data_IF_147249237535
#
_entry.id   IF_147249237535
#
_cell.length_a   1.000
_cell.length_b   1.000
_cell.length_c   1.000
_cell.angle_alpha   90.00
_cell.angle_beta   90.00
_cell.angle_gamma   90.00
#
_symmetry.space_group_name_H-M   'P 1'
#
loop_
_entity.id
_entity.type
_entity.pdbx_description
1 polymer ?
#
# COMPACT_ATOMS: atom_id res chain seq x y z
N UNK A 1 -20.64 0.61 -2.76
CA UNK A 1 -19.43 0.68 -2.09
C UNK A 1 -18.41 1.11 -3.91
N UNK A 2 -17.80 2.25 -3.82
CA UNK A 2 -17.24 2.37 -4.22
C UNK A 2 -15.26 2.24 -4.97
N UNK A 3 -15.55 1.01 -6.09
CA UNK A 3 -14.16 0.71 -6.12
C UNK A 3 -12.69 1.71 -6.69
N UNK A 4 -12.03 2.29 -6.10
CA UNK A 4 -11.18 2.89 -6.74
C UNK A 4 -10.13 2.27 -7.01
N UNK A 5 -9.41 2.47 -7.93
CA UNK A 5 -8.75 2.35 -8.83
C UNK A 5 -6.99 2.69 -9.71
N UNK A 6 -6.04 2.57 -9.35
CA UNK A 6 -4.59 3.41 -9.96
C UNK A 6 -3.94 2.28 -10.52
N UNK A 7 -3.67 2.89 -11.60
CA UNK A 7 -2.60 2.12 -12.25
C UNK A 7 -3.47 0.89 -12.73
N UNK A 8 -4.36 1.29 -13.10
CA UNK A 8 -5.79 -0.34 -12.97
C UNK A 8 -5.94 -1.79 -12.00
N UNK A 9 -4.82 -1.06 -11.08
CA UNK A 9 -4.61 -1.90 -9.67
C UNK A 9 -6.25 -1.42 -8.51
N UNK A 10 -6.94 -2.21 -8.15
CA UNK A 10 -7.83 -2.37 -6.81
C UNK A 10 -7.18 -1.21 -5.91
N UNK A 11 -7.74 -0.25 -5.03
CA UNK A 11 -7.21 0.37 -3.92
C UNK A 11 -7.60 -0.56 -3.09
N UNK A 12 -6.79 -0.88 -1.89
CA UNK A 12 -7.68 -1.69 -1.05
C UNK A 12 -8.03 -0.39 0.43
N UNK A 13 -7.25 0.46 0.40
CA UNK A 13 -7.17 1.04 1.22
C UNK A 13 -6.36 2.39 0.64
N UNK A 14 -6.91 3.78 1.92
CA UNK A 14 -5.26 4.59 1.89
C UNK A 14 -5.31 5.00 3.21
N UNK A 15 -4.32 5.55 3.78
CA UNK A 15 -4.08 5.92 4.94
C UNK A 15 -3.10 6.97 4.75
N UNK A 16 -2.75 7.71 5.71
CA UNK A 16 -2.33 9.00 6.49
C UNK A 16 -0.38 8.84 6.86
N UNK A 17 0.26 8.91 6.29
CA UNK A 17 1.48 8.86 6.80
C UNK A 17 2.20 10.03 6.72
N UNK A 18 2.92 10.43 8.07
CA UNK A 18 3.50 11.46 7.96
C UNK A 18 3.22 12.99 6.82
N UNK A 19 2.22 13.63 7.22
CA UNK A 19 1.47 14.71 6.26
C UNK A 19 1.53 14.17 4.29
N UNK A 20 1.43 12.85 4.54
CA UNK A 20 0.98 12.51 3.00
C UNK A 20 -0.37 11.58 3.30
N UNK A 21 -1.40 11.59 2.43
CA UNK A 21 -2.05 10.43 2.06
C UNK A 21 -1.54 9.30 1.12
N UNK A 22 -1.66 7.84 1.19
CA UNK A 22 -0.93 7.20 0.78
C UNK A 22 -1.95 6.62 0.46
N UNK A 23 -2.09 6.02 -1.23
CA UNK A 23 -2.85 4.51 -1.52
C UNK A 23 -2.35 3.31 -1.74
N UNK A 24 -2.69 2.27 -1.12
CA UNK A 24 -2.36 1.22 -1.36
C UNK A 24 -3.01 0.44 -2.24
N UNK A 25 -2.81 0.03 -3.36
CA UNK A 25 -3.36 -0.89 -4.54
C UNK A 25 -2.62 -2.24 -4.80
N UNK A 26 -3.93 -3.15 -4.71
CA UNK A 26 -3.32 -4.69 -4.15
C UNK A 26 -2.91 -5.12 -6.19
N UNK A 27 -1.79 -5.73 -6.58
CA UNK A 27 -1.63 -6.57 -7.82
C UNK A 27 -2.28 -8.01 -7.30
N UNK A 28 -3.60 -7.75 -8.06
CA UNK A 28 -4.63 -9.36 -7.72
C UNK A 28 -3.91 -10.50 -7.73
N UNK A 29 -2.76 -10.63 -8.32
CA UNK A 29 -2.24 -11.98 -8.47
C UNK A 29 -0.88 -12.20 -7.68
N UNK A 30 -0.55 -11.16 -6.68
CA UNK A 30 0.40 -11.31 -6.42
C UNK A 30 0.37 -10.76 -4.84
N UNK A 31 0.98 -10.99 -3.80
CA UNK A 31 0.93 -10.73 -2.39
C UNK A 31 1.42 -9.07 -2.35
N UNK A 32 1.62 -8.93 -2.85
CA UNK A 32 2.04 -6.61 -3.12
C UNK A 32 1.35 -6.32 -3.32
N UNK A 33 1.44 -4.88 -2.40
CA UNK A 33 1.06 -3.95 -2.59
C UNK A 33 1.62 -2.75 -3.18
N UNK A 34 0.76 -1.98 -4.38
CA UNK A 34 1.57 -0.90 -4.73
C UNK A 34 1.40 0.56 -3.82
N UNK A 35 2.36 1.47 -3.58
CA UNK A 35 1.94 2.43 -2.92
C UNK A 35 2.40 3.64 -3.48
N UNK A 36 1.29 4.93 -3.57
CA UNK A 36 1.05 5.85 -4.64
C UNK A 36 0.64 6.49 -3.25
N UNK A 37 1.30 8.58 -3.89
CA UNK A 37 1.01 9.25 -2.92
C UNK A 37 -0.39 9.52 -3.53
N UNK A 38 -1.02 10.63 -2.53
CA UNK A 38 -1.85 11.35 -3.39
C UNK A 38 -1.66 12.40 -5.12
N UNK A 39 -0.65 12.76 -4.67
CA UNK A 39 -0.05 13.36 -6.05
C UNK A 39 0.02 12.63 -6.98
N UNK A 40 -0.31 10.86 -6.77
CA UNK A 40 0.07 10.52 -8.27
C UNK A 40 1.66 9.39 -8.24
N UNK A 41 2.64 10.02 -7.31
CA UNK A 41 3.90 9.53 -7.22
C UNK A 41 4.12 8.17 -6.90
N UNK A 42 5.05 7.21 -7.43
CA UNK A 42 4.91 5.83 -7.00
C UNK A 42 6.15 6.01 -6.22
N UNK A 43 5.98 5.42 -4.86
CA UNK A 43 6.81 5.39 -3.71
C UNK A 43 7.31 4.26 -3.78
N UNK A 44 6.86 2.99 -3.93
CA UNK A 44 7.30 1.86 -3.77
C UNK A 44 6.11 1.02 -3.91
N UNK A 45 6.50 -0.37 -3.13
CA UNK A 45 5.94 -1.68 -3.72
C UNK A 45 6.19 -2.31 -1.97
N UNK A 46 5.18 -2.90 -1.04
CA UNK A 46 5.41 -3.94 -0.02
C UNK A 46 4.57 -5.42 -0.65
N UNK A 47 5.97 -6.14 -0.58
CA UNK A 47 6.06 -7.03 -0.97
C UNK A 47 6.03 -8.33 0.00
N UNK A 48 5.69 -9.98 -0.12
CA UNK A 48 5.77 -10.66 0.72
C UNK A 48 5.05 -10.50 1.62
N UNK A 49 3.77 -9.96 1.09
CA UNK A 49 2.48 -9.98 2.68
C UNK A 49 2.18 -11.25 3.16
N UNK A 50 2.19 -12.53 3.12
CA UNK A 50 1.96 -13.55 2.95
C UNK A 50 2.95 -14.10 3.97
N UNK A 51 4.50 -13.37 4.37
CA UNK A 51 5.71 -14.15 4.52
C UNK A 51 6.20 -12.91 5.68
N UNK A 52 7.05 -12.40 5.53
CA UNK A 52 7.66 -11.45 5.81
C UNK A 52 7.47 -10.32 5.13
N UNK A 53 6.66 -9.10 5.75
CA UNK A 53 6.13 -8.00 4.49
C UNK A 53 7.94 -7.10 4.36
N UNK A 54 8.15 -6.70 3.11
CA UNK A 54 9.69 -6.30 3.00
C UNK A 54 8.78 -4.80 2.11
N UNK A 55 9.43 -3.84 2.59
CA UNK A 55 9.67 -2.18 1.51
C UNK A 55 10.27 -2.19 0.59
N UNK A 56 9.67 -2.16 -0.67
CA UNK A 56 10.78 -2.16 -1.93
C UNK A 56 10.42 -0.56 -2.03
N UNK A 57 11.33 0.26 -1.72
CA UNK A 57 11.07 1.35 -2.45
C UNK A 57 11.29 1.95 -3.92
N UNK A 58 10.16 2.72 -4.67
CA UNK A 58 10.68 2.93 -6.17
C UNK A 58 11.91 4.42 -6.13
N UNK A 59 12.27 4.47 -7.41
CA UNK A 59 13.39 5.64 -7.61
C UNK A 59 12.81 6.62 -6.87
N UNK A 60 11.50 7.36 -7.29
CA UNK A 60 11.02 8.62 -6.98
C UNK A 60 10.40 8.46 -5.64
N UNK A 61 10.30 7.48 -4.94
CA UNK A 61 9.95 7.32 -3.49
C UNK A 61 11.23 7.05 -2.26
N UNK A 62 12.51 6.96 -2.84
CA UNK A 62 13.69 6.34 -2.19
C UNK A 62 13.98 7.50 -1.17
N UNK A 63 14.05 8.82 -1.50
CA UNK A 63 13.94 9.91 -0.74
C UNK A 63 12.88 9.84 0.10
N UNK A 64 11.93 9.58 0.17
CA UNK A 64 10.67 9.90 1.35
C UNK A 64 10.90 8.54 1.71
N UNK A 65 11.20 7.08 1.29
CA UNK A 65 11.09 6.08 2.53
C UNK A 65 12.23 5.99 3.07
N UNK A 66 13.65 6.18 2.80
CA UNK A 66 14.96 5.53 2.92
C UNK A 66 15.81 6.93 4.13
N UNK A 67 15.42 8.45 3.56
CA UNK A 67 16.38 8.95 3.64
C UNK A 67 16.68 9.43 5.31
N UNK A 68 15.48 9.30 6.39
CA UNK A 68 16.12 9.63 7.41
C UNK A 68 14.60 9.19 8.28
N UNK A 69 13.83 8.40 8.39
CA UNK A 69 13.15 8.51 9.33
C UNK A 69 12.22 6.79 9.03
N UNK A 70 12.94 5.69 10.33
CA UNK A 70 12.70 4.68 10.37
C UNK A 70 11.10 4.15 10.77
N UNK A 71 10.56 5.40 11.52
CA UNK A 71 9.26 5.22 11.84
C UNK A 71 8.45 5.73 10.74
N UNK A 72 8.55 6.46 9.22
CA UNK A 72 8.04 6.00 8.55
C UNK A 72 7.57 4.77 7.42
N UNK A 73 9.34 4.42 7.20
CA UNK A 73 9.04 3.13 7.14
C UNK A 73 7.94 2.08 7.34
N UNK A 74 8.03 1.97 8.82
CA UNK A 74 7.45 0.88 9.87
C UNK A 74 6.17 1.12 9.76
N UNK A 75 5.42 2.23 9.68
CA UNK A 75 3.89 2.65 9.67
C UNK A 75 3.66 2.54 7.92
N UNK A 76 4.25 2.43 6.87
CA UNK A 76 3.59 2.03 5.81
C UNK A 76 3.75 0.51 5.95
N UNK A 77 4.07 0.00 6.25
CA UNK A 77 4.33 -1.55 6.37
C UNK A 77 2.84 -1.81 7.80
N UNK A 78 3.08 -1.12 8.33
CA UNK A 78 1.68 -1.45 9.52
C UNK A 78 0.89 -1.25 8.96
N UNK A 79 0.43 -0.69 8.41
CA UNK A 79 -0.88 -0.22 6.84
C UNK A 79 -0.98 -0.93 6.27
N UNK A 80 0.09 -1.09 5.25
CA UNK A 80 -0.30 -2.70 4.55
C UNK A 80 -0.69 -4.23 5.20
N UNK A 81 0.41 -4.27 5.48
CA UNK A 81 0.17 -5.54 6.73
C UNK A 81 -1.61 -5.43 6.81
N UNK A 82 -1.72 -4.62 7.68
CA UNK A 82 -3.59 -3.91 8.10
C UNK A 82 -4.63 -4.64 7.14
N UNK A 83 -4.48 -3.63 5.70
CA UNK A 83 -5.17 -3.54 4.42
C UNK A 83 -5.03 -4.97 3.98
N UNK A 84 -4.02 -5.54 4.14
CA UNK A 84 -3.55 -6.99 3.51
C UNK A 84 -4.78 -8.36 4.12
N UNK A 85 -4.33 -7.76 5.70
CA UNK A 85 -4.92 -8.92 6.43
C UNK A 85 -6.56 -8.69 6.28
N UNK A 86 -7.19 -7.71 6.35
CA UNK A 86 -8.64 -7.56 6.17
C UNK A 86 -9.47 -7.38 4.67
N UNK A 87 -8.29 -7.33 3.78
CA UNK A 87 -9.09 -7.56 2.29
C UNK A 87 -9.86 -8.73 2.05
N UNK A 88 -9.98 -9.94 3.07
CA UNK A 88 -10.47 -11.07 2.68
C UNK A 88 -12.26 -10.69 3.60
N UNK A 89 -11.98 -9.96 4.42
CA UNK A 89 -13.52 -9.24 5.02
C UNK A 89 -14.22 -8.25 3.35
N UNK A 90 -12.86 -7.51 3.25
CA UNK A 90 -13.45 -6.58 2.29
C UNK A 90 -14.18 -6.88 0.78
N UNK A 91 -13.62 -8.18 0.47
CA UNK A 91 -14.39 -9.04 -0.62
C UNK A 91 -15.48 -9.75 -0.07
N UNK A 92 -15.70 -10.32 1.10
CA UNK A 92 -16.66 -11.01 1.50
C UNK A 92 -18.21 -10.62 1.64
N UNK A 93 -17.80 -9.22 1.94
CA UNK A 93 -19.33 -8.18 2.01
C UNK A 93 -19.44 -7.24 0.43
N UNK A 94 -18.87 -8.40 -1.02
CA UNK A 94 -18.85 -8.15 -2.00
C UNK A 94 -19.83 -9.42 -2.48
N UNK A 95 -20.37 -10.09 -1.96
CA UNK A 95 -21.56 -10.85 -2.21
C UNK A 95 -22.74 -10.34 -2.42
N UNK A 96 -22.41 -9.96 -4.23
CA UNK A 96 -23.70 -9.70 -4.55
C UNK A 96 -24.52 -11.31 -5.32
#
# INVERSE_FOLDING_TARGET
MTLHFIDRLPVLGYADVDDRTLAFAWNWHEPVLRITAADGTLLGHVTHLDALPRLASAPTGHAWLHQHHPARTRAVLHNAITLWRRKETLFRDCDG
#
